data_IF_530604658394
#
_entry.id   IF_530604658394
#
_cell.length_a   1.000
_cell.length_b   1.000
_cell.length_c   1.000
_cell.angle_alpha   90.00
_cell.angle_beta   90.00
_cell.angle_gamma   90.00
#
_symmetry.space_group_name_H-M   'P 1'
#
loop_
_entity.id
_entity.type
_entity.pdbx_description
1 polymer ?
#
# COMPACT_ATOMS: atom_id res chain seq x y z
N UNK A 1 16.26 9.62 19.35
CA UNK A 1 15.58 10.79 19.35
C UNK A 1 14.35 10.39 17.88
N UNK A 2 13.54 11.51 17.97
CA UNK A 2 11.84 11.27 17.15
C UNK A 2 13.11 11.23 15.24
N UNK A 3 13.79 12.26 15.37
CA UNK A 3 14.45 12.09 13.55
C UNK A 3 14.94 10.81 13.52
N UNK A 4 16.08 10.57 14.65
CA UNK A 4 16.46 9.14 13.99
C UNK A 4 15.30 7.66 14.55
N UNK A 5 14.08 7.86 14.65
CA UNK A 5 12.90 6.99 14.63
C UNK A 5 12.36 6.93 13.08
N UNK A 6 12.48 8.52 12.52
CA UNK A 6 12.07 8.60 11.28
C UNK A 6 13.18 7.97 10.55
N UNK A 7 14.28 8.22 10.22
CA UNK A 7 15.42 7.61 9.68
C UNK A 7 15.34 6.14 9.18
N UNK A 8 15.43 5.72 10.65
CA UNK A 8 15.21 4.29 10.87
C UNK A 8 13.68 3.54 10.01
N UNK A 9 12.75 3.92 10.38
CA UNK A 9 11.38 3.71 9.78
C UNK A 9 11.81 4.18 7.70
N UNK A 10 11.96 5.02 7.61
CA UNK A 10 12.04 5.35 5.81
C UNK A 10 12.76 4.54 5.15
N UNK A 11 13.96 4.29 5.98
CA UNK A 11 15.43 3.49 5.47
C UNK A 11 14.99 2.04 4.96
N UNK A 12 13.80 1.40 6.40
CA UNK A 12 13.34 -0.06 5.37
C UNK A 12 11.99 0.13 4.95
N UNK A 13 11.19 1.19 4.93
CA UNK A 13 9.66 1.27 4.36
C UNK A 13 9.99 2.10 2.68
N UNK A 14 10.58 2.66 2.39
CA UNK A 14 11.20 2.93 1.39
C UNK A 14 12.13 2.10 0.30
N UNK A 15 13.00 1.28 0.55
CA UNK A 15 13.48 0.25 -0.33
C UNK A 15 12.14 -1.16 -0.69
N UNK A 16 11.44 -1.04 1.06
CA UNK A 16 10.70 -2.40 0.53
C UNK A 16 9.47 -1.83 -0.43
N UNK A 17 8.59 -0.95 0.00
CA UNK A 17 7.35 -0.18 -0.97
C UNK A 17 7.84 0.07 -2.26
N UNK A 18 9.15 0.73 -2.95
CA UNK A 18 9.93 1.14 -4.28
C UNK A 18 10.10 -0.77 -5.02
N UNK A 19 10.67 -1.25 -4.33
CA UNK A 19 11.05 -2.31 -4.90
C UNK A 19 9.50 -3.24 -5.55
N UNK A 20 8.76 -3.24 -4.81
CA UNK A 20 7.17 -4.17 -4.85
C UNK A 20 6.68 -3.28 -6.17
N UNK A 21 6.85 -1.67 -6.09
CA UNK A 21 6.22 -1.10 -6.82
C UNK A 21 6.98 -0.62 -8.58
N UNK A 22 8.54 -0.68 -8.53
CA UNK A 22 8.87 -0.71 -9.54
C UNK A 22 9.16 -2.24 -10.41
N UNK A 23 8.98 -2.94 -9.70
CA UNK A 23 8.54 -4.59 -10.16
C UNK A 23 7.00 -4.84 -11.23
N UNK A 24 6.15 -4.01 -10.77
CA UNK A 24 5.14 -4.12 -11.18
C UNK A 24 4.87 -2.73 -12.04
N UNK A 25 5.56 -1.76 -11.99
CA UNK A 25 5.82 -0.70 -12.73
C UNK A 25 6.35 -0.96 -14.14
N UNK A 26 7.70 -1.77 -13.89
CA UNK A 26 8.23 -1.92 -15.09
C UNK A 26 7.64 -3.36 -15.72
N UNK A 27 6.87 -3.61 -15.18
CA UNK A 27 5.89 -4.87 -16.55
C UNK A 27 4.82 -4.04 -17.00
N UNK A 28 4.13 -3.00 -16.28
CA UNK A 28 3.16 -2.10 -16.89
C UNK A 28 3.39 -1.05 -17.48
N UNK A 29 4.20 -0.38 -18.01
CA UNK A 29 4.75 0.91 -18.52
C UNK A 29 4.96 0.78 -20.27
N UNK A 30 5.36 -0.58 -20.26
CA UNK A 30 5.82 -0.76 -22.07
C UNK A 30 3.96 -1.16 -22.38
N UNK A 31 3.51 -1.89 -21.18
CA UNK A 31 1.60 -2.77 -21.60
C UNK A 31 1.05 -1.18 -21.59
N UNK A 32 1.15 -0.14 -21.27
CA UNK A 32 0.22 1.05 -21.11
C UNK A 32 0.68 1.62 -22.32
N UNK A 33 2.28 1.69 -23.07
CA UNK A 33 2.37 2.71 -23.98
C UNK A 33 1.73 1.58 -25.44
N UNK A 34 1.82 -0.04 -25.55
CA UNK A 34 0.99 -0.81 -26.42
C UNK A 34 -0.39 -0.67 -27.04
N UNK A 35 -1.11 -0.31 -25.40
CA UNK A 35 -2.50 -0.47 -25.36
C UNK A 35 -2.82 0.97 -25.84
N UNK A 36 -2.40 2.09 -25.53
CA UNK A 36 -2.26 3.33 -26.06
C UNK A 36 -2.25 3.39 -27.90
N UNK A 37 -1.80 2.71 -28.25
CA UNK A 37 -1.16 2.99 -29.41
C UNK A 37 -2.17 1.88 -30.26
N UNK A 38 -2.99 1.52 -29.83
CA UNK A 38 -4.27 1.11 -30.39
C UNK A 38 -5.72 1.90 -30.46
N UNK A 39 -5.59 3.47 -30.48
CA UNK A 39 -6.28 4.55 -30.58
C UNK A 39 -8.00 4.26 -30.24
N UNK A 40 -8.14 2.88 -29.67
CA UNK A 40 -8.97 3.16 -28.33
C UNK A 40 -9.12 3.42 -26.91
N UNK A 41 -9.49 5.29 -27.26
CA UNK A 41 -9.49 5.62 -25.87
C UNK A 41 -9.82 5.15 -24.66
N UNK A 42 -11.56 4.38 -24.52
CA UNK A 42 -12.07 3.42 -24.06
C UNK A 42 -11.87 2.42 -23.16
N UNK A 43 -11.18 1.73 -24.60
CA UNK A 43 -10.18 0.51 -23.99
C UNK A 43 -9.03 1.03 -23.14
N UNK A 44 -8.52 1.25 -23.84
CA UNK A 44 -7.49 2.02 -22.73
C UNK A 44 -7.38 2.21 -21.53
N UNK A 45 -8.91 3.25 -20.99
CA UNK A 45 -8.87 3.81 -19.45
C UNK A 45 -9.07 2.88 -18.90
N UNK A 46 -10.18 1.49 -19.40
CA UNK A 46 -10.87 0.42 -19.14
C UNK A 46 -9.60 -0.59 -18.82
N UNK A 47 -8.60 -0.69 -19.21
CA UNK A 47 -7.00 -1.17 -19.13
C UNK A 47 -6.75 -0.89 -17.58
N UNK A 48 -6.22 0.47 -17.88
CA UNK A 48 -5.79 1.17 -16.97
C UNK A 48 -6.50 0.94 -15.15
N UNK A 49 -7.52 0.98 -15.10
CA UNK A 49 -8.71 0.96 -14.53
C UNK A 49 -8.32 -0.62 -13.97
N UNK A 50 -8.48 -1.46 -15.34
CA UNK A 50 -8.39 -2.53 -14.72
C UNK A 50 -6.97 -3.17 -13.72
N UNK A 51 -5.95 -2.51 -14.54
CA UNK A 51 -4.73 -3.06 -13.70
C UNK A 51 -4.42 -1.82 -12.08
N UNK A 52 -4.95 -0.43 -11.99
CA UNK A 52 -5.11 -0.09 -11.09
C UNK A 52 -6.25 -0.89 -9.83
N UNK A 53 -7.05 -1.58 -10.24
CA UNK A 53 -7.71 -1.96 -9.32
C UNK A 53 -7.02 -3.46 -8.59
N UNK A 54 -6.64 -4.04 -9.75
CA UNK A 54 -5.59 -5.41 -9.37
C UNK A 54 -4.54 -5.38 -8.54
N UNK A 55 -3.76 -3.81 -9.15
CA UNK A 55 -2.80 -3.77 -7.84
C UNK A 55 -3.24 -3.48 -6.63
N UNK A 56 -4.47 -2.12 -6.60
CA UNK A 56 -4.61 -2.24 -5.04
C UNK A 56 -5.03 -3.43 -4.03
N UNK A 57 -6.06 -4.33 -4.80
CA UNK A 57 -5.96 -5.92 -3.99
C UNK A 57 -4.83 -6.55 -4.09
N UNK A 58 -3.26 -6.21 -4.50
CA UNK A 58 -2.72 -7.25 -4.03
C UNK A 58 -1.72 -6.29 -2.67
N UNK A 59 -1.92 -5.08 -3.20
CA UNK A 59 -0.84 -4.16 -2.10
C UNK A 59 -1.58 -4.30 -0.69
N UNK A 60 -2.97 -3.90 -0.81
CA UNK A 60 -4.29 -4.14 0.42
C UNK A 60 -3.62 -4.77 1.70
N UNK A 61 -3.53 -6.24 1.58
CA UNK A 61 -3.17 -6.96 2.24
C UNK A 61 -1.59 -6.56 2.63
N UNK A 62 -0.77 -6.14 1.98
CA UNK A 62 0.54 -6.01 2.14
C UNK A 62 0.50 -5.03 3.13
N UNK A 63 0.11 -3.65 2.88
CA UNK A 63 -0.34 -3.06 4.09
C UNK A 63 -0.93 -3.16 5.46
N UNK A 64 -1.62 -4.02 5.28
CA UNK A 64 -2.43 -4.57 6.53
C UNK A 64 -1.36 -5.05 7.37
N UNK A 65 -0.31 -6.43 6.94
CA UNK A 65 0.75 -6.73 7.38
C UNK A 65 1.64 -5.71 7.62
N UNK A 66 1.94 -4.66 7.01
CA UNK A 66 2.77 -3.99 7.23
C UNK A 66 2.51 -2.88 8.95
N UNK A 67 1.13 -2.62 8.79
CA UNK A 67 0.56 -1.60 9.86
C UNK A 67 0.20 -2.29 11.01
N UNK A 68 0.05 -4.07 10.96
CA UNK A 68 0.01 -4.66 12.48
C UNK A 68 1.53 -5.39 13.10
N UNK A 69 2.50 -5.25 12.14
CA UNK A 69 3.47 -5.91 12.61
C UNK A 69 4.79 -4.94 12.13
N UNK A 70 4.32 -3.81 12.08
CA UNK A 70 5.46 -2.61 11.84
C UNK A 70 6.51 -3.02 13.33
N UNK A 71 5.38 -2.67 14.30
CA UNK A 71 6.96 -3.06 15.37
C UNK A 71 7.40 -3.73 15.37
N UNK A 72 7.26 -5.13 15.54
CA UNK A 72 7.75 -6.35 15.41
C UNK A 72 9.16 -6.48 14.19
N UNK A 73 8.45 -5.63 13.01
CA UNK A 73 9.83 -5.58 12.15
C UNK A 73 10.86 -5.29 12.48
N UNK A 74 10.59 -4.25 12.81
CA UNK A 74 11.54 -2.93 13.45
C UNK A 74 12.39 -3.56 14.65
N UNK A 75 11.11 -4.46 15.62
CA UNK A 75 12.08 -4.75 16.61
C UNK A 75 13.33 -6.62 16.33
N UNK A 76 12.74 -6.82 15.42
CA UNK A 76 13.53 -8.08 14.62
C UNK A 76 14.97 -7.84 13.87
N UNK A 77 14.50 -6.88 13.03
CA UNK A 77 16.14 -6.15 12.41
C UNK A 77 16.80 -5.16 13.40
N UNK A 78 16.43 -4.13 14.34
CA UNK A 78 16.85 -3.59 14.21
C UNK A 78 17.20 -3.12 15.97
N UNK A 79 16.20 -3.48 16.85
CA UNK A 79 16.19 -3.92 18.48
C UNK A 79 17.78 -4.27 19.17
N UNK A 80 18.88 -3.93 19.15
CA UNK A 80 19.79 -4.40 19.61
C UNK A 80 20.66 -3.14 20.37
N UNK A 81 21.92 -3.65 21.22
CA UNK A 81 22.77 -2.80 21.87
C UNK A 81 22.05 -1.54 22.37
N UNK A 82 22.08 0.06 21.48
CA UNK A 82 21.46 1.01 21.74
C UNK A 82 20.17 1.25 21.52
N UNK A 83 19.86 0.48 20.75
CA UNK A 83 18.49 0.75 20.55
C UNK A 83 17.40 0.04 21.01
N UNK A 84 17.21 0.66 22.09
CA UNK A 84 15.97 0.44 22.81
C UNK A 84 14.65 -0.05 22.76
N UNK A 85 13.66 -0.95 23.79
CA UNK A 85 12.67 -1.20 23.54
C UNK A 85 11.44 0.31 22.83
N UNK A 86 11.77 1.31 23.68
CA UNK A 86 11.11 2.60 23.57
C UNK A 86 11.65 3.24 21.80
N UNK A 87 12.66 3.01 21.60
CA UNK A 87 12.79 3.63 19.94
C UNK A 87 12.66 2.47 19.13
N UNK A 88 12.15 1.06 19.05
CA UNK A 88 11.60 0.49 18.59
C UNK A 88 9.88 0.69 18.60
N UNK A 89 9.45 0.76 19.64
CA UNK A 89 7.67 1.05 19.27
C UNK A 89 7.35 2.89 18.54
N UNK A 90 8.57 3.54 18.85
CA UNK A 90 8.51 4.83 17.99
C UNK A 90 8.68 4.81 16.62
N UNK A 91 9.61 3.93 16.42
CA UNK A 91 10.32 3.61 14.97
C UNK A 91 9.28 2.99 14.33
N UNK A 92 8.18 1.72 14.78
CA UNK A 92 7.27 0.68 14.10
C UNK A 92 5.73 1.52 14.19
N UNK A 93 6.01 2.68 15.57
CA UNK A 93 4.53 3.64 15.33
C UNK A 93 4.96 4.24 13.60
N UNK A 94 6.00 4.78 13.66
CA UNK A 94 5.69 5.46 12.48
C UNK A 94 5.86 4.79 11.16
N UNK A 95 6.79 3.09 11.05
CA UNK A 95 6.95 2.43 10.02
C UNK A 95 5.22 2.22 9.54
N UNK A 96 4.40 2.04 10.43
CA UNK A 96 3.06 1.16 10.28
C UNK A 96 2.09 2.67 9.65
N UNK A 97 2.26 3.68 10.26
CA UNK A 97 1.82 5.13 9.61
C UNK A 97 2.13 5.10 7.89
N UNK A 98 3.37 4.99 7.87
CA UNK A 98 3.55 5.25 6.29
C UNK A 98 3.28 3.66 5.16
N UNK A 99 2.96 2.62 5.70
CA UNK A 99 2.55 1.72 4.92
C UNK A 99 0.86 1.83 5.15
N UNK A 100 0.29 2.84 5.59
CA UNK A 100 -0.98 3.05 5.10
C UNK A 100 -0.88 4.52 3.80
N UNK A 101 -0.03 4.54 3.41
CA UNK A 101 0.01 5.08 2.18
C UNK A 101 0.81 4.77 0.87
N UNK A 102 1.33 3.35 1.46
CA UNK A 102 1.82 2.35 0.50
C UNK A 102 0.75 2.17 -1.07
N UNK A 103 -0.62 1.90 -0.42
CA UNK A 103 -1.33 1.85 -1.96
C UNK A 103 -1.92 3.04 -2.78
N UNK A 104 -2.04 4.23 -1.73
CA UNK A 104 -1.86 5.64 -2.56
C UNK A 104 -0.91 5.70 -2.93
N UNK A 105 0.27 5.93 -2.69
CA UNK A 105 1.39 5.51 -4.06
C UNK A 105 1.86 4.97 -5.16
N UNK A 106 1.22 3.63 -4.98
CA UNK A 106 1.07 2.18 -5.70
C UNK A 106 -0.08 3.48 -7.22
N UNK A 107 -1.17 3.90 -6.61
CA UNK A 107 -1.90 4.56 -8.07
C UNK A 107 -1.49 5.72 -8.04
N UNK A 108 -0.73 6.47 -7.16
CA UNK A 108 0.17 7.39 -8.30
C UNK A 108 1.07 7.02 -8.67
N UNK A 109 1.78 6.10 -8.93
CA UNK A 109 2.83 5.43 -9.85
C UNK A 109 2.22 4.62 -11.13
N UNK A 110 1.48 4.27 -10.79
CA UNK A 110 0.50 3.84 -12.03
C UNK A 110 -0.08 4.72 -12.84
N UNK A 111 -0.82 5.63 -12.13
CA UNK A 111 -1.67 6.63 -12.79
C UNK A 111 -0.56 7.51 -13.66
N UNK A 112 0.57 7.69 -12.78
CA UNK A 112 1.30 8.68 -13.51
C UNK A 112 1.88 8.21 -14.96
N UNK A 113 2.58 6.82 -15.10
CA UNK A 113 2.54 6.09 -15.84
C UNK A 113 2.15 6.03 -17.19
N UNK A 114 0.45 5.91 -16.71
CA UNK A 114 -0.49 5.79 -17.75
C UNK A 114 -0.42 7.36 -18.27
N UNK A 115 -0.35 8.38 -17.62
CA UNK A 115 -0.61 9.73 -18.23
C UNK A 115 0.79 9.82 -18.99
N UNK A 116 2.21 8.94 -18.99
CA UNK A 116 3.47 9.47 -19.39
C UNK A 116 3.16 8.58 -20.90
N UNK A 117 2.60 7.44 -20.99
CA UNK A 117 1.95 6.78 -22.12
C UNK A 117 1.15 7.59 -22.90
N UNK A 118 0.19 8.26 -22.33
CA UNK A 118 -0.68 9.38 -22.98
C UNK A 118 0.39 10.42 -23.41
N UNK A 119 1.61 10.88 -23.07
CA UNK A 119 2.30 12.08 -23.89
C UNK A 119 2.17 13.53 -22.86
N UNK A 120 1.14 12.70 -22.25
CA UNK A 120 0.83 14.23 -20.77
C UNK A 120 0.96 14.39 -19.52
N UNK A 121 2.49 14.93 -19.63
CA UNK A 121 3.51 14.91 -18.70
C UNK A 121 2.61 15.83 -17.29
N UNK A 122 2.07 17.31 -17.95
CA UNK A 122 1.70 18.18 -17.09
C UNK A 122 0.69 17.81 -16.30
N UNK A 123 -0.45 17.34 -16.26
CA UNK A 123 -1.28 16.71 -15.41
C UNK A 123 -0.93 16.07 -14.07
N UNK A 124 0.41 15.03 -14.48
CA UNK A 124 1.11 14.26 -13.21
C UNK A 124 2.04 15.29 -12.49
N UNK A 125 3.10 16.21 -13.53
CA UNK A 125 3.41 16.99 -12.65
C UNK A 125 2.84 18.16 -11.77
N UNK A 126 1.38 18.71 -12.13
CA UNK A 126 0.72 19.50 -10.98
C UNK A 126 0.21 19.10 -9.91
N UNK A 127 -0.38 17.78 -10.41
CA UNK A 127 -0.98 16.92 -9.22
C UNK A 127 0.25 16.39 -8.01
N UNK A 128 1.19 16.09 -8.36
CA UNK A 128 2.29 15.88 -7.70
C UNK A 128 3.06 16.61 -6.68
N UNK A 129 3.20 17.78 -7.32
CA UNK A 129 3.35 19.27 -7.00
C UNK A 129 2.33 19.70 -6.05
N UNK A 130 1.16 19.03 -6.14
CA UNK A 130 -0.20 19.94 -5.23
C UNK A 130 0.29 19.05 -3.96
N UNK A 131 0.54 17.58 -4.46
CA UNK A 131 0.69 16.31 -3.04
C UNK A 131 2.02 16.95 -2.15
N UNK A 132 3.04 17.74 -3.02
CA UNK A 132 4.24 18.67 -2.18
C UNK A 132 3.88 19.01 -1.38
N UNK A 133 2.85 20.32 -1.69
CA UNK A 133 2.67 21.38 -0.93
C UNK A 133 1.80 20.84 0.08
N UNK A 134 0.57 20.06 0.05
CA UNK A 134 -0.58 19.51 0.65
C UNK A 134 0.33 18.69 1.93
N UNK A 135 1.37 17.89 1.29
CA UNK A 135 2.04 17.38 2.68
C UNK A 135 3.29 18.26 3.34
N UNK A 136 3.36 19.03 3.20
CA UNK A 136 4.41 20.46 3.61
C UNK A 136 2.74 21.12 4.38
N UNK A 137 1.79 21.31 4.19
CA UNK A 137 0.49 21.80 5.14
C UNK A 137 0.60 21.05 6.22
N UNK A 138 0.17 19.44 5.48
CA UNK A 138 -0.27 18.70 6.41
C UNK A 138 1.16 18.24 8.40
N UNK A 139 2.44 17.98 7.49
CA UNK A 139 3.25 18.31 8.09
C UNK A 139 3.62 19.61 9.23
N UNK A 140 2.87 20.70 9.18
CA UNK A 140 2.94 21.58 10.05
C UNK A 140 1.37 21.61 11.07
N UNK A 141 -0.09 20.94 10.65
CA UNK A 141 -0.54 20.66 11.08
C UNK A 141 -0.53 19.60 12.12
N UNK A 142 -0.44 18.30 11.43
CA UNK A 142 0.66 17.50 12.33
C UNK A 142 2.03 17.05 12.67
N UNK A 143 1.91 17.98 13.78
CA UNK A 143 3.44 17.98 14.14
C UNK A 143 3.70 17.08 15.30
N UNK A 144 3.51 16.26 15.28
CA UNK A 144 3.96 15.36 16.80
C UNK A 144 5.05 14.08 16.13
N UNK A 145 5.69 13.28 17.39
CA UNK A 145 6.61 12.40 16.45
C UNK A 145 6.60 11.40 15.83
N UNK A 146 4.95 11.43 15.47
CA UNK A 146 4.72 9.86 14.46
C UNK A 146 3.57 10.92 13.70
N UNK A 147 3.12 12.16 13.59
CA UNK A 147 1.54 12.73 12.28
C UNK A 147 2.47 13.06 11.69
N UNK A 148 3.83 13.49 10.85
CA UNK A 148 4.22 13.54 9.76
C UNK A 148 4.55 12.48 8.79
N UNK A 149 4.31 10.96 9.62
CA UNK A 149 3.93 10.02 8.47
C UNK A 149 2.72 9.85 7.84
N UNK A 150 1.79 10.29 9.30
CA UNK A 150 0.35 10.10 8.64
C UNK A 150 -0.08 10.76 7.86
N UNK A 151 0.46 12.19 8.00
CA UNK A 151 0.97 13.59 6.84
C UNK A 151 0.92 13.27 5.22
N UNK A 152 1.96 12.73 5.72
CA UNK A 152 2.41 12.19 4.16
C UNK A 152 1.85 10.86 3.66
N UNK A 153 0.94 9.97 4.38
CA UNK A 153 -0.21 8.97 3.59
C UNK A 153 -0.92 9.92 3.35
N UNK A 154 -1.54 10.43 4.01
CA UNK A 154 -2.98 11.67 4.25
C UNK A 154 -2.59 12.23 2.47
N UNK A 155 -1.69 12.75 2.32
CA UNK A 155 -1.34 13.84 1.42
C UNK A 155 -1.27 12.76 0.06
N UNK A 156 -0.53 11.80 0.39
CA UNK A 156 -0.58 10.70 -1.02
C UNK A 156 -2.02 9.83 -1.59
N UNK A 157 -3.11 9.74 -0.93
CA UNK A 157 -4.37 9.43 -0.41
C UNK A 157 -5.14 10.15 -1.80
N UNK A 158 -4.94 11.61 -1.04
CA UNK A 158 -5.76 12.59 -1.68
C UNK A 158 -5.24 12.69 -3.12
N UNK A 159 -3.65 12.89 -3.41
CA UNK A 159 -3.49 13.11 -4.81
C UNK A 159 -3.69 11.84 -5.37
N UNK A 160 -3.80 10.58 -4.51
CA UNK A 160 -4.24 9.12 -5.57
C UNK A 160 -6.08 9.49 -6.16
N UNK A 161 -6.48 10.10 -5.28
CA UNK A 161 -8.38 10.52 -5.54
C UNK A 161 -7.92 11.35 -6.50
N UNK A 162 -7.67 12.28 -6.32
CA UNK A 162 -6.92 13.67 -7.60
C UNK A 162 -7.06 12.88 -8.86
N UNK A 163 -6.12 12.60 -8.73
CA UNK A 163 -5.38 11.95 -9.83
C UNK A 163 -6.68 10.80 -10.87
N UNK A 164 -6.94 9.98 -9.80
CA UNK A 164 -8.24 9.33 -10.73
C UNK A 164 -9.47 9.86 -11.15
N UNK A 165 -9.62 10.94 -10.21
CA UNK A 165 -10.91 11.86 -10.84
C UNK A 165 -10.72 12.45 -12.03
N UNK A 166 -9.36 13.22 -11.97
CA UNK A 166 -8.88 13.94 -13.26
C UNK A 166 -8.92 12.43 -14.01
N UNK A 167 -8.58 11.78 -14.30
CA UNK A 167 -7.93 10.17 -15.38
C UNK A 167 -9.55 10.15 -16.01
N UNK A 168 -10.78 9.86 -15.00
CA UNK A 168 -11.56 9.35 -15.37
C UNK A 168 -12.81 10.19 -15.55
N UNK A 169 -12.88 11.17 -15.29
CA UNK A 169 -13.87 12.42 -15.26
C UNK A 169 -14.60 11.69 -16.45
N UNK A 170 -16.42 11.72 -16.57
CA UNK A 170 -17.16 11.58 -17.19
C UNK A 170 -16.66 9.92 -17.79
N UNK A 171 -16.39 9.35 -17.08
CA UNK A 171 -16.36 8.16 -17.84
C UNK A 171 -17.30 7.22 -16.55
N UNK A 172 -17.41 5.98 -17.05
CA UNK A 172 -18.39 5.05 -16.28
C UNK A 172 -17.42 4.16 -15.49
N UNK A 173 -15.84 4.25 -15.62
CA UNK A 173 -15.18 3.09 -16.24
C UNK A 173 -14.83 2.40 -14.34
N UNK A 174 -15.20 3.66 -13.65
CA UNK A 174 -14.54 3.12 -12.38
C UNK A 174 -15.65 2.58 -11.39
N UNK A 175 -15.29 1.21 -11.20
CA UNK A 175 -15.68 0.32 -9.94
C UNK A 175 -15.42 0.31 -8.67
N UNK A 176 -16.55 1.02 -8.07
CA UNK A 176 -16.13 1.20 -6.80
C UNK A 176 -16.67 -0.24 -6.07
N UNK A 177 -17.03 -0.76 -6.04
CA UNK A 177 -17.49 -2.15 -5.56
C UNK A 177 -17.03 -2.82 -5.74
N UNK A 178 -15.61 -3.54 -6.38
CA UNK A 178 -14.62 -4.23 -6.34
C UNK A 178 -13.71 -3.88 -5.34
N UNK A 179 -13.68 -2.44 -5.34
CA UNK A 179 -12.30 -1.94 -4.18
C UNK A 179 -13.05 -2.16 -3.16
N UNK A 180 -14.46 -1.91 -2.73
CA UNK A 180 -15.34 -1.66 -1.27
C UNK A 180 -14.68 -3.51 -0.57
N UNK A 181 -15.13 -4.27 -1.80
CA UNK A 181 -15.07 -5.54 -1.30
C UNK A 181 -13.56 -5.87 -0.77
N UNK A 182 -12.51 -5.55 -1.57
CA UNK A 182 -10.93 -5.53 -1.14
C UNK A 182 -10.64 -5.10 0.35
N UNK A 183 -10.94 -4.06 0.47
CA UNK A 183 -11.17 -3.06 1.44
C UNK A 183 -12.15 -3.82 2.73
N UNK A 184 -12.85 -4.32 2.52
CA UNK A 184 -13.80 -5.39 4.14
C UNK A 184 -13.27 -6.99 3.52
N UNK A 185 -12.21 -7.36 3.06
CA UNK A 185 -11.28 -8.45 2.83
C UNK A 185 -10.12 -8.09 3.55
N UNK A 186 -10.04 -6.85 3.46
CA UNK A 186 -8.64 -6.53 4.06
C UNK A 186 -8.79 -6.08 5.74
N UNK A 187 -9.49 -5.26 5.98
CA UNK A 187 -9.96 -5.08 7.38
C UNK A 187 -10.52 -6.54 8.02
N UNK A 188 -10.89 -7.57 7.62
CA UNK A 188 -11.35 -8.88 7.86
C UNK A 188 -10.04 -9.51 8.50
N UNK A 189 -8.81 -9.45 7.46
CA UNK A 189 -7.19 -9.98 8.09
C UNK A 189 -6.92 -8.70 8.75
N UNK A 190 -6.86 -7.71 9.09
CA UNK A 190 -6.63 -7.38 10.05
C UNK A 190 -7.12 -7.09 11.21
N UNK A 191 -8.24 -7.59 11.41
CA UNK A 191 -8.60 -7.81 12.87
C UNK A 191 -8.16 -9.52 13.32
N UNK A 192 -7.66 -10.26 12.10
CA UNK A 192 -6.83 -11.47 12.14
C UNK A 192 -5.43 -11.11 12.77
N UNK A 193 -4.75 -10.17 11.87
CA UNK A 193 -3.65 -10.17 12.56
C UNK A 193 -3.07 -9.28 13.47
N UNK A 194 -4.41 -8.26 13.93
CA UNK A 194 -4.10 -7.58 15.32
C UNK A 194 -4.94 -8.57 16.48
N UNK A 195 -5.31 -9.54 15.90
CA UNK A 195 -6.03 -10.37 17.27
C UNK A 195 -5.10 -11.21 17.66
N UNK A 196 -4.48 -11.80 16.43
CA UNK A 196 -3.43 -12.86 16.70
C UNK A 196 -2.06 -12.34 17.00
N UNK A 197 -1.57 -11.14 16.64
CA UNK A 197 -0.75 -10.57 17.55
C UNK A 197 -0.87 -10.51 18.58
N UNK A 198 -1.80 -9.88 19.51
CA UNK A 198 -2.03 -9.86 20.84
C UNK A 198 -2.04 -10.62 21.60
N UNK A 199 -2.54 -11.99 21.20
CA UNK A 199 -3.14 -13.71 21.50
C UNK A 199 -1.68 -14.24 21.65
N UNK A 200 -0.81 -14.13 20.68
CA UNK A 200 0.26 -15.16 20.53
C UNK A 200 1.85 -14.38 20.85
N UNK A 201 1.99 -13.13 20.46
CA UNK A 201 3.17 -12.34 20.46
C UNK A 201 3.04 -11.76 21.86
N UNK A 202 4.67 -12.15 22.89
CA UNK A 202 4.75 -11.90 23.97
C UNK A 202 5.80 -10.86 24.20
N UNK A 203 5.85 -10.04 25.01
CA UNK A 203 7.27 -8.73 25.17
C UNK A 203 8.48 -9.58 25.34
N UNK A 204 8.50 -10.66 26.31
CA UNK A 204 9.75 -11.18 26.33
C UNK A 204 10.22 -12.40 24.91
N UNK A 205 9.28 -12.64 23.99
CA UNK A 205 9.63 -13.48 22.58
C UNK A 205 11.28 -12.76 21.93
N UNK A 206 11.90 -14.60 22.05
CA UNK A 206 13.19 -13.87 21.35
C UNK A 206 12.96 -13.68 19.96
N UNK A 207 13.91 -13.33 19.28
CA UNK A 207 13.69 -12.53 17.83
C UNK A 207 13.02 -13.77 16.41
N UNK A 208 13.45 -15.12 16.94
CA UNK A 208 13.34 -16.18 16.42
C UNK A 208 11.81 -16.24 16.33
N UNK A 209 11.40 -16.56 17.61
CA UNK A 209 9.45 -16.79 18.16
C UNK A 209 9.06 -15.81 17.40
N UNK A 210 9.49 -14.40 17.40
CA UNK A 210 8.23 -13.44 16.97
C UNK A 210 8.85 -13.52 15.73
N UNK A 211 9.83 -14.19 14.59
CA UNK A 211 9.60 -14.30 13.33
C UNK A 211 8.86 -15.54 13.43
N UNK A 212 8.59 -16.24 13.54
CA UNK A 212 7.61 -17.63 13.59
C UNK A 212 5.67 -17.11 13.81
N UNK A 213 5.76 -16.51 15.16
CA UNK A 213 4.56 -16.01 15.56
C UNK A 213 3.89 -15.47 14.38
N UNK A 214 4.56 -14.23 14.06
CA UNK A 214 4.06 -13.35 12.55
C UNK A 214 4.19 -13.92 11.72
N UNK A 215 5.22 -14.30 11.55
CA UNK A 215 4.48 -15.34 9.77
C UNK A 215 3.70 -16.52 9.86
N UNK A 216 3.23 -17.17 11.11
CA UNK A 216 1.96 -17.95 11.32
C UNK A 216 0.90 -16.82 11.40
N UNK A 217 0.71 -16.02 11.97
CA UNK A 217 -0.74 -15.07 11.74
C UNK A 217 -0.64 -14.32 10.80
N UNK A 218 0.52 -14.10 10.06
CA UNK A 218 0.24 -13.51 8.41
C UNK A 218 -0.13 -14.57 7.70
N UNK A 219 0.05 -15.63 7.34
CA UNK A 219 -0.19 -16.89 6.75
C UNK A 219 -1.38 -17.17 7.14
N UNK A 220 -2.10 -17.35 8.01
CA UNK A 220 -3.74 -17.19 8.33
C UNK A 220 -4.29 -15.64 7.99
N UNK A 221 -3.67 -14.61 8.41
CA UNK A 221 -4.17 -13.13 7.67
C UNK A 221 -4.19 -13.56 5.75
N UNK A 222 -3.09 -13.52 5.45
CA UNK A 222 -3.27 -13.69 3.97
C UNK A 222 -4.81 -15.33 3.54
N UNK A 223 -4.77 -16.22 4.24
CA UNK A 223 -5.66 -17.31 4.00
C UNK A 223 -6.91 -16.49 4.39
N UNK A 224 -7.81 -15.69 5.67
CA UNK A 224 -8.79 -15.32 5.62
C UNK A 224 -9.06 -14.11 4.49
N UNK A 225 -8.06 -13.18 4.30
CA UNK A 225 -8.33 -12.50 3.15
C UNK A 225 -8.12 -13.10 1.95
N UNK A 226 -7.90 -14.36 1.31
CA UNK A 226 -8.84 -15.06 0.15
C UNK A 226 -10.15 -15.61 0.18
N UNK A 227 -10.20 -16.03 1.05
CA UNK A 227 -11.40 -16.81 1.72
C UNK A 227 -12.70 -15.60 1.55
N UNK A 228 -12.13 -14.45 2.43
CA UNK A 228 -13.28 -13.43 2.45
C UNK A 228 -13.51 -12.94 0.91
N UNK A 229 -12.30 -13.08 0.06
CA UNK A 229 -12.20 -12.42 -1.12
C UNK A 229 -13.49 -13.38 -2.37
N UNK A 230 -12.90 -14.70 -1.87
CA UNK A 230 -13.72 -15.20 -2.21
C UNK A 230 -15.65 -15.73 -2.23
N UNK A 231 -15.91 -15.31 -1.11
CA UNK A 231 -17.44 -15.35 -0.61
C UNK A 231 -17.42 -14.24 -1.09
N UNK A 232 -17.09 -12.70 -0.98
CA UNK A 232 -17.33 -11.62 -2.04
C UNK A 232 -17.38 -11.71 -3.24
N UNK A 233 -17.11 -12.54 -4.13
CA UNK A 233 -17.22 -13.07 -5.54
C UNK A 233 -15.84 -11.84 -6.29
N UNK A 234 -14.95 -12.14 -5.61
CA UNK A 234 -13.94 -11.05 -6.46
C UNK A 234 -13.41 -11.42 -7.35
N UNK A 235 -13.41 -11.21 -8.81
CA UNK A 235 -13.70 -12.06 -10.49
C UNK A 235 -12.16 -11.74 -9.95
N UNK A 236 -11.11 -11.43 -9.89
CA UNK A 236 -9.53 -11.66 -9.89
C UNK A 236 -9.41 -12.69 -9.07
N UNK A 237 -9.81 -12.95 -7.74
CA UNK A 237 -9.41 -14.61 -7.62
C UNK A 237 -10.14 -15.42 -8.25
N UNK A 238 -11.68 -15.43 -8.41
CA UNK A 238 -12.07 -16.49 -9.29
C UNK A 238 -11.08 -16.65 -10.64
N UNK A 239 -10.79 -15.82 -11.31
CA UNK A 239 -10.60 -15.75 -12.67
C UNK A 239 -8.86 -16.52 -12.66
N UNK A 240 -8.08 -16.11 -11.35
CA UNK A 240 -6.92 -16.62 -11.05
C UNK A 240 -6.46 -18.24 -10.68
N UNK A 241 -8.18 -18.43 -9.98
CA UNK A 241 -8.34 -19.97 -9.83
C UNK A 241 -8.52 -20.78 -10.84
N UNK A 242 -9.29 -19.98 -11.72
CA UNK A 242 -9.88 -20.51 -13.10
C UNK A 242 -8.37 -20.89 -14.20
N UNK A 243 -7.26 -20.42 -14.10
CA UNK A 243 -6.24 -20.61 -14.31
C UNK A 243 -5.01 -21.38 -13.66
N UNK A 244 -5.13 -21.58 -12.64
CA UNK A 244 -4.86 -22.70 -11.81
C UNK A 244 -5.32 -24.10 -12.18
N UNK A 245 -6.68 -23.91 -12.58
CA UNK A 245 -7.19 -25.81 -12.48
C UNK A 245 -7.18 -26.05 -13.76
N UNK A 246 -6.32 -25.04 -15.05
CA UNK A 246 -6.27 -25.43 -16.55
C UNK A 246 -5.25 -25.82 -16.39
#
# INVERSE_FOLDING_TARGET
SAVSAFYYADKLFTPLTTSVLYSISAVMFPRFNREFTKEDSKGYLGYIWNVTENTLLFILPVCAMMCAFGTDIIRVIFESGSFTAESTEMTGSIFARYALGMSAFAVLDLLNKAYYAMKKTLVPLLINLGVLVLNLILNRVFYTDTGVALATSLALTIGAIAMTIQLFHGTKIVRLVPLLKGLAATAAMAVVLYGGRSLLVAADDSKLMLVVKCGLTGVVGCVVYVLVSMVLKQTIIADTIKKFKK
#
